data_IF_289579694420
#
_entry.id   IF_289579694420
#
_cell.length_a   1.000
_cell.length_b   1.000
_cell.length_c   1.000
_cell.angle_alpha   90.00
_cell.angle_beta   90.00
_cell.angle_gamma   90.00
#
_symmetry.space_group_name_H-M   'P 1'
#
loop_
_entity.id
_entity.type
_entity.pdbx_description
1 polymer ?
#
# COMPACT_ATOMS: atom_id res chain seq x y z
N UNK A 1 27.72 4.72 -7.63
CA UNK A 1 27.48 4.99 -6.67
C UNK A 1 27.11 6.38 -6.41
N UNK A 2 26.61 7.21 -5.51
CA UNK A 2 25.62 8.42 -5.62
C UNK A 2 26.75 9.36 -4.67
N UNK A 3 27.49 10.02 -5.65
CA UNK A 3 28.43 11.23 -4.57
C UNK A 3 27.30 12.04 -3.52
N UNK A 4 27.11 11.10 -2.32
CA UNK A 4 27.10 12.32 -1.23
C UNK A 4 27.72 13.59 -1.14
N UNK A 5 27.51 14.89 -1.15
CA UNK A 5 27.83 15.86 -0.81
C UNK A 5 28.52 16.11 0.63
N UNK A 6 29.02 16.48 0.80
CA UNK A 6 29.95 16.96 2.15
C UNK A 6 28.71 17.92 3.04
N UNK A 7 27.81 18.71 2.26
CA UNK A 7 26.94 19.63 2.44
C UNK A 7 25.68 18.81 2.84
N UNK A 8 25.30 17.60 2.69
CA UNK A 8 24.34 16.60 2.31
C UNK A 8 24.63 15.87 4.34
N UNK A 9 25.79 15.36 4.23
CA UNK A 9 26.44 14.85 5.51
C UNK A 9 26.24 15.88 6.81
N UNK A 10 26.65 17.38 6.55
CA UNK A 10 26.34 18.20 7.23
C UNK A 10 24.71 18.30 7.87
N UNK A 11 24.16 18.55 6.52
CA UNK A 11 22.66 18.02 7.29
C UNK A 11 21.68 17.22 7.50
N UNK A 12 22.11 15.51 7.12
CA UNK A 12 22.13 15.21 7.74
C UNK A 12 22.35 15.15 9.05
N UNK A 13 23.62 15.16 9.51
CA UNK A 13 24.15 15.44 11.30
C UNK A 13 23.18 16.27 11.79
N UNK A 14 22.68 17.87 11.48
CA UNK A 14 21.82 18.53 12.10
C UNK A 14 20.36 18.21 12.54
N UNK A 15 19.48 17.40 10.68
CA UNK A 15 18.68 16.43 10.98
C UNK A 15 18.96 15.52 11.88
N UNK A 16 19.46 14.50 12.28
CA UNK A 16 19.58 13.66 13.30
C UNK A 16 19.58 14.36 14.69
N UNK A 17 20.55 15.56 15.32
CA UNK A 17 20.54 16.05 16.09
C UNK A 17 19.04 16.52 16.54
N UNK A 18 17.93 17.55 15.16
CA UNK A 18 16.91 17.82 15.50
C UNK A 18 15.67 16.54 15.92
N UNK A 19 16.22 15.75 15.24
CA UNK A 19 14.93 14.49 15.14
C UNK A 19 15.01 13.94 16.50
N UNK A 20 16.41 13.80 17.16
CA UNK A 20 16.68 12.44 18.47
C UNK A 20 16.32 13.74 19.31
N UNK A 21 16.55 15.24 19.52
CA UNK A 21 16.11 15.96 20.39
C UNK A 21 14.55 16.35 20.60
N UNK A 22 13.95 16.18 19.12
CA UNK A 22 12.29 15.81 19.21
C UNK A 22 11.70 14.70 19.60
N UNK A 23 12.59 13.14 19.79
CA UNK A 23 12.32 11.85 20.26
C UNK A 23 12.19 12.38 21.42
N UNK A 24 12.98 12.52 22.39
CA UNK A 24 13.74 12.99 23.36
C UNK A 24 12.42 14.25 24.27
N UNK A 25 12.01 14.86 23.68
CA UNK A 25 10.71 15.63 24.50
C UNK A 25 9.76 15.01 23.82
N UNK A 26 9.87 14.15 23.40
CA UNK A 26 8.33 13.60 22.79
C UNK A 26 8.18 12.28 23.82
N UNK A 27 8.92 11.56 24.22
CA UNK A 27 9.11 11.00 25.24
C UNK A 27 8.60 11.15 26.46
N UNK A 28 9.56 12.22 26.64
CA UNK A 28 9.54 13.02 27.87
C UNK A 28 7.94 13.89 28.19
N UNK A 29 7.07 14.23 27.59
CA UNK A 29 6.17 14.81 27.93
C UNK A 29 4.98 13.87 28.03
N UNK A 30 4.50 14.40 29.33
CA UNK A 30 3.01 13.45 29.58
C UNK A 30 2.47 13.25 28.78
N UNK A 31 2.05 13.97 27.73
CA UNK A 31 1.26 13.64 26.28
C UNK A 31 1.38 12.94 25.77
N UNK A 32 2.08 11.57 25.54
CA UNK A 32 2.22 10.66 25.67
C UNK A 32 1.86 9.45 26.29
N UNK A 33 2.09 9.46 27.20
CA UNK A 33 1.28 8.66 28.68
C UNK A 33 -0.54 8.90 28.85
N UNK A 34 -0.87 10.46 28.77
CA UNK A 34 -2.05 10.81 28.74
C UNK A 34 -3.28 9.81 27.93
N UNK A 35 -1.72 9.73 26.41
CA UNK A 35 -3.03 9.08 25.43
C UNK A 35 -3.97 8.00 25.77
N UNK A 36 -3.39 6.93 26.63
CA UNK A 36 -4.00 5.50 26.79
C UNK A 36 -5.45 5.95 27.57
N UNK A 37 -6.04 6.28 26.61
CA UNK A 37 -7.53 5.88 27.07
C UNK A 37 -8.01 4.81 26.26
N UNK A 38 -8.86 3.86 26.26
CA UNK A 38 -9.13 2.60 25.20
C UNK A 38 -9.75 2.91 24.56
N UNK A 39 -10.38 3.71 24.24
CA UNK A 39 -11.28 4.00 23.04
C UNK A 39 -10.58 5.08 21.59
N UNK A 40 -9.46 5.11 21.83
CA UNK A 40 -8.70 5.75 20.66
C UNK A 40 -7.88 4.93 19.63
N UNK A 41 -8.17 4.94 18.11
CA UNK A 41 -7.10 4.46 17.79
C UNK A 41 -5.84 4.81 17.32
N UNK A 42 -5.88 6.18 17.82
CA UNK A 42 -4.46 6.66 18.33
C UNK A 42 -3.05 6.58 18.33
N UNK A 43 -3.02 6.05 19.45
CA UNK A 43 -2.04 5.73 20.44
C UNK A 43 -1.15 4.58 19.51
N UNK A 44 -1.50 3.68 19.45
CA UNK A 44 -1.28 2.41 18.58
C UNK A 44 -0.38 3.15 17.41
N UNK A 45 -1.26 4.15 16.99
CA UNK A 45 -0.51 4.34 15.58
C UNK A 45 0.49 6.01 15.67
N UNK A 46 0.64 6.15 17.09
CA UNK A 46 1.60 7.24 17.28
C UNK A 46 2.59 6.36 18.03
N UNK A 47 2.67 5.38 18.49
CA UNK A 47 3.78 4.19 19.03
C UNK A 47 4.34 3.72 17.41
N UNK A 48 3.64 3.58 17.15
CA UNK A 48 4.18 2.90 15.88
C UNK A 48 4.97 3.88 14.69
N UNK A 49 4.49 5.00 14.33
CA UNK A 49 4.87 6.32 13.53
C UNK A 49 6.64 6.46 15.10
N UNK A 50 6.54 6.66 15.99
CA UNK A 50 7.78 6.78 16.42
C UNK A 50 8.90 6.14 16.61
N UNK A 51 8.25 4.76 16.85
CA UNK A 51 9.54 3.39 16.48
C UNK A 51 9.99 3.36 14.77
N UNK A 52 8.68 4.17 13.86
CA UNK A 52 9.28 4.65 12.42
C UNK A 52 10.11 5.43 12.34
N UNK A 53 10.23 6.68 13.08
CA UNK A 53 11.05 7.78 13.83
C UNK A 53 12.35 7.49 14.29
N UNK A 54 12.57 6.60 14.91
CA UNK A 54 13.59 5.51 15.72
C UNK A 54 14.57 4.89 14.67
N UNK A 55 13.78 4.23 14.14
CA UNK A 55 14.54 3.39 12.90
C UNK A 55 15.12 4.18 12.16
N UNK A 56 14.40 5.35 11.70
CA UNK A 56 15.09 6.61 10.67
C UNK A 56 16.19 7.27 11.44
N UNK A 57 16.35 7.39 12.24
CA UNK A 57 17.48 8.42 12.91
C UNK A 57 18.34 7.33 13.60
N UNK A 58 18.33 6.03 13.41
CA UNK A 58 19.23 5.32 13.36
C UNK A 58 20.42 4.65 12.55
N UNK A 59 19.39 4.79 10.69
CA UNK A 59 19.62 4.74 9.01
C UNK A 59 20.77 6.30 9.42
N UNK A 60 19.93 7.62 9.91
CA UNK A 60 20.61 8.58 9.52
C UNK A 60 22.18 8.55 10.34
N UNK A 61 21.96 8.62 11.59
CA UNK A 61 23.20 7.73 12.24
C UNK A 61 24.42 7.11 11.66
N UNK A 62 24.14 6.06 11.06
CA UNK A 62 24.61 5.16 9.85
C UNK A 62 25.22 5.59 9.03
N UNK A 63 24.41 6.89 8.37
CA UNK A 63 25.14 7.56 7.01
C UNK A 63 26.15 8.57 7.61
N UNK A 64 25.35 9.38 8.71
CA UNK A 64 26.52 10.24 9.29
C UNK A 64 27.93 9.66 9.48
N UNK A 65 28.12 8.48 10.50
CA UNK A 65 29.18 8.19 11.10
C UNK A 65 30.10 7.17 9.68
N UNK A 66 29.41 6.76 8.85
CA UNK A 66 30.28 6.98 7.46
C UNK A 66 30.98 7.78 6.87
N UNK A 67 30.80 8.72 7.03
CA UNK A 67 30.50 10.19 5.99
C UNK A 67 31.66 11.08 7.11
N UNK A 68 31.65 10.97 8.76
CA UNK A 68 32.03 11.75 9.66
C UNK A 68 33.30 10.94 10.61
N UNK A 69 34.61 11.02 10.45
CA UNK A 69 35.47 10.96 10.98
C UNK A 69 35.89 11.41 12.36
N UNK A 70 35.13 12.07 12.81
CA UNK A 70 35.31 12.82 13.79
C UNK A 70 33.75 12.86 15.12
N UNK A 71 34.44 12.69 15.87
CA UNK A 71 33.82 12.66 17.44
C UNK A 71 32.92 11.46 17.79
N UNK A 72 33.68 9.98 17.14
CA UNK A 72 32.51 9.13 18.17
C UNK A 72 32.11 9.28 19.49
N UNK A 73 32.88 9.95 20.26
CA UNK A 73 31.87 10.09 22.22
C UNK A 73 30.41 10.78 21.47
N UNK A 74 30.15 11.57 20.71
CA UNK A 74 29.05 12.29 20.47
C UNK A 74 27.71 11.36 19.99
N UNK A 75 28.60 10.30 19.26
CA UNK A 75 27.34 9.15 18.67
C UNK A 75 27.22 8.34 19.53
N UNK A 76 28.20 8.01 19.76
CA UNK A 76 27.79 7.09 21.32
C UNK A 76 26.23 7.60 22.28
N UNK A 77 26.27 8.65 22.49
CA UNK A 77 25.48 9.25 23.45
C UNK A 77 24.08 9.51 22.61
N UNK A 78 24.64 9.63 21.39
CA UNK A 78 22.79 9.78 20.73
C UNK A 78 22.35 7.76 20.62
N UNK A 79 23.26 7.21 20.52
CA UNK A 79 23.22 6.00 20.47
C UNK A 79 22.55 5.73 21.76
N UNK A 80 22.76 5.79 22.61
CA UNK A 80 22.32 5.57 23.70
C UNK A 80 20.76 6.12 24.13
N UNK A 81 20.41 7.72 23.72
CA UNK A 81 19.38 8.17 23.65
C UNK A 81 18.82 7.29 22.70
N UNK A 82 18.73 6.75 21.60
CA UNK A 82 17.86 5.85 20.89
C UNK A 82 17.61 4.67 21.69
N UNK A 83 18.48 3.95 21.69
CA UNK A 83 18.21 2.81 22.73
C UNK A 83 17.37 3.08 23.83
N UNK A 84 17.49 4.00 24.41
CA UNK A 84 16.20 4.48 25.88
C UNK A 84 15.15 4.37 25.16
N UNK A 85 14.84 5.29 23.84
CA UNK A 85 13.94 5.89 23.57
C UNK A 85 13.20 4.94 22.80
N UNK A 86 13.37 3.83 22.05
CA UNK A 86 13.55 2.48 21.20
C UNK A 86 12.81 1.90 22.82
N UNK A 87 13.56 1.26 23.46
CA UNK A 87 13.03 0.36 24.94
C UNK A 87 11.61 1.22 25.33
N UNK A 88 11.93 2.37 25.46
CA UNK A 88 10.09 2.93 26.08
C UNK A 88 9.29 2.74 25.02
N UNK A 89 9.40 3.22 24.00
CA UNK A 89 8.38 2.83 22.89
C UNK A 89 7.70 1.41 22.50
N UNK A 90 8.84 0.61 22.68
CA UNK A 90 8.66 -1.31 22.40
C UNK A 90 8.01 -1.50 23.75
N UNK A 91 8.18 -0.83 24.93
CA UNK A 91 7.23 -1.29 25.89
C UNK A 91 6.13 -0.73 25.77
N UNK A 92 5.79 0.26 25.71
CA UNK A 92 4.70 0.92 24.81
C UNK A 92 3.12 -0.05 24.05
N UNK A 93 4.35 -0.36 22.92
CA UNK A 93 3.79 -0.92 22.04
C UNK A 93 3.18 -2.75 22.14
N UNK A 94 3.97 -2.98 23.08
CA UNK A 94 3.12 -4.24 23.89
C UNK A 94 2.03 -3.82 24.40
N UNK A 95 1.38 -3.11 25.10
CA UNK A 95 0.37 -2.45 26.13
C UNK A 95 -0.77 -1.95 24.98
N UNK A 96 -0.92 -0.99 24.12
CA UNK A 96 -1.12 -0.99 22.95
C UNK A 96 -1.38 -1.52 21.51
N UNK A 97 -0.73 -2.55 21.59
CA UNK A 97 -1.52 -3.55 20.14
C UNK A 97 -2.64 -3.99 20.70
N UNK A 98 -3.40 -3.98 19.48
CA UNK A 98 -4.61 -4.46 19.31
C UNK A 98 -5.31 -5.60 19.29
N UNK A 99 -5.84 -6.08 20.01
CA UNK A 99 -6.10 -7.57 20.37
C UNK A 99 -7.38 -8.00 19.13
N UNK A 100 -6.64 -8.38 17.79
CA UNK A 100 -7.71 -8.65 16.85
C UNK A 100 -8.39 -9.73 17.19
N UNK A 101 -9.83 -8.91 17.33
CA UNK A 101 -11.30 -9.92 17.61
C UNK A 101 -11.64 -10.17 15.94
N UNK A 102 -11.93 -11.07 15.73
CA UNK A 102 -12.51 -11.64 14.55
C UNK A 102 -14.03 -11.38 14.81
N UNK A 103 -15.18 -10.31 13.68
CA UNK A 103 -16.39 -10.37 14.08
C UNK A 103 -17.10 -11.57 13.95
N UNK A 104 -17.89 -11.87 15.12
CA UNK A 104 -19.21 -13.02 14.86
C UNK A 104 -19.80 -13.18 13.39
N UNK A 105 -19.54 -14.15 12.92
CA UNK A 105 -20.03 -14.76 11.34
C UNK A 105 -21.60 -14.33 11.33
N UNK A 106 -22.05 -13.40 10.41
CA UNK A 106 -23.05 -12.59 10.46
C UNK A 106 -24.48 -13.73 9.95
N UNK A 107 -23.66 -14.67 9.86
CA UNK A 107 -24.55 -15.85 8.61
C UNK A 107 -25.93 -16.82 9.48
N UNK A 108 -25.55 -17.36 10.69
CA UNK A 108 -26.91 -17.38 11.22
C UNK A 108 -28.53 -16.61 11.67
N UNK A 109 -28.15 -15.29 11.28
CA UNK A 109 -29.27 -14.26 11.71
C UNK A 109 -29.63 -13.23 10.18
N UNK A 110 -29.43 -14.05 9.31
CA UNK A 110 -30.29 -13.58 7.72
C UNK A 110 -31.35 -14.53 7.93
N UNK A 111 -32.85 -14.08 8.10
CA UNK A 111 -33.96 -14.97 8.08
C UNK A 111 -34.11 -15.61 6.36
N UNK A 112 -34.76 -16.69 6.50
CA UNK A 112 -34.79 -17.25 5.42
C UNK A 112 -35.64 -16.90 4.62
N UNK A 113 -35.90 -16.63 3.45
CA UNK A 113 -36.84 -15.80 2.48
C UNK A 113 -37.67 -17.33 2.16
N UNK A 114 -39.32 -16.99 2.89
CA UNK A 114 -40.28 -17.47 2.81
C UNK A 114 -40.52 -18.13 1.17
N UNK A 115 -40.46 -19.90 1.46
CA UNK A 115 -41.31 -19.59 -0.18
C UNK A 115 -42.39 -19.54 -0.74
N UNK A 116 -42.00 -18.81 -1.79
CA UNK A 116 -43.40 -18.49 -2.81
C UNK A 116 -44.55 -19.89 -3.10
N UNK A 117 -45.66 -19.88 -2.26
CA UNK A 117 -46.62 -20.61 -2.99
C UNK A 117 -46.43 -21.08 -4.46
N UNK A 118 -46.60 -22.49 -4.91
CA UNK A 118 -47.18 -22.53 -6.20
C UNK A 118 -48.34 -22.95 -6.77
N UNK A 119 -48.63 -21.58 -7.30
CA UNK A 119 -50.32 -21.57 -8.01
C UNK A 119 -50.57 -22.89 -8.77
N UNK A 120 -51.57 -23.66 -8.80
CA UNK A 120 -51.76 -24.43 -9.77
C UNK A 120 -52.42 -24.01 -10.99
N UNK A 121 -52.38 -24.64 -12.09
CA UNK A 121 -53.06 -24.64 -13.46
C UNK A 121 -54.62 -24.94 -13.27
N UNK A 122 -55.71 -24.11 -14.05
CA UNK A 122 -56.37 -24.75 -13.87
C UNK A 122 -56.79 -24.44 -15.91
N UNK A 123 -56.99 -25.34 -16.73
CA UNK A 123 -57.67 -25.12 -17.81
C UNK A 123 -59.01 -23.98 -18.43
N UNK A 124 -59.38 -24.21 -19.67
CA UNK A 124 -60.65 -24.21 -20.24
C UNK A 124 -61.27 -23.25 -21.03
N UNK A 125 -61.03 -23.04 -22.40
CA UNK A 125 -62.16 -22.31 -23.59
C UNK A 125 -62.14 -20.66 -23.34
N UNK A 126 -62.32 -20.17 -24.07
CA UNK A 126 -63.06 -20.12 -25.79
C UNK A 126 -62.19 -19.44 -26.67
N UNK A 127 -62.79 -19.45 -27.82
CA UNK A 127 -62.52 -18.91 -29.12
C UNK A 127 -61.76 -18.30 -29.41
N UNK A 128 -61.17 -17.98 -30.91
CA UNK A 128 -61.84 -17.73 -32.22
C UNK A 128 -60.14 -17.78 -33.37
N UNK A 129 -60.31 -19.42 -34.14
CA UNK A 129 -60.34 -19.50 -35.39
C UNK A 129 -59.22 -18.84 -36.26
N UNK A 130 -58.25 -20.06 -36.53
CA UNK A 130 -56.81 -19.61 -37.03
C UNK A 130 -55.87 -20.39 -37.75
N UNK A 131 -55.90 -22.04 -38.63
CA UNK A 131 -55.32 -22.84 -38.84
C UNK A 131 -54.37 -22.02 -40.48
N UNK A 132 -53.07 -23.01 -40.55
CA UNK A 132 -52.78 -24.23 -40.70
C UNK A 132 -51.44 -24.86 -40.20
N UNK A 133 -51.76 -25.55 -39.37
CA UNK A 133 -50.50 -26.66 -39.95
C UNK A 133 -49.20 -26.77 -40.15
N UNK A 134 -48.02 -27.70 -39.89
CA UNK A 134 -47.09 -28.77 -39.56
C UNK A 134 -46.79 -28.79 -38.58
N UNK A 135 -46.20 -30.67 -38.71
CA UNK A 135 -45.42 -30.81 -37.49
C UNK A 135 -44.39 -31.91 -37.47
N UNK A 136 -43.42 -32.58 -36.91
CA UNK A 136 -43.53 -32.79 -35.40
C UNK A 136 -41.98 -32.06 -35.00
N UNK A 137 -40.87 -33.10 -34.17
CA UNK A 137 -41.21 -34.04 -33.76
C UNK A 137 -40.00 -34.16 -32.63
N UNK A 138 -39.87 -35.02 -31.69
CA UNK A 138 -39.26 -34.85 -30.37
C UNK A 138 -37.68 -34.94 -29.31
N UNK A 139 -37.40 -34.74 -28.69
CA UNK A 139 -36.33 -34.99 -28.13
C UNK A 139 -34.77 -34.14 -27.88
N UNK A 140 -34.84 -33.54 -26.53
CA UNK A 140 -33.27 -33.63 -26.41
C UNK A 140 -33.39 -33.72 -24.54
N UNK A 141 -32.90 -34.54 -23.94
CA UNK A 141 -32.80 -34.46 -22.49
C UNK A 141 -31.89 -33.51 -21.86
N UNK A 142 -31.97 -32.79 -21.16
CA UNK A 142 -30.33 -32.14 -20.78
C UNK A 142 -30.13 -32.45 -19.17
N UNK A 143 -29.05 -32.57 -19.23
CA UNK A 143 -28.41 -32.86 -17.65
C UNK A 143 -28.51 -31.93 -17.09
N UNK A 144 -28.46 -31.97 -15.71
CA UNK A 144 -28.35 -31.10 -14.77
C UNK A 144 -26.93 -30.70 -13.94
N UNK A 145 -26.33 -30.36 -14.79
CA UNK A 145 -24.75 -30.12 -14.53
C UNK A 145 -24.56 -28.74 -14.55
N UNK A 146 -25.25 -27.95 -15.20
CA UNK A 146 -25.09 -26.80 -15.64
C UNK A 146 -25.45 -25.04 -14.63
N UNK A 147 -25.55 -25.79 -13.20
CA UNK A 147 -26.21 -24.83 -12.53
C UNK A 147 -25.49 -24.42 -11.09
N UNK A 148 -24.06 -25.01 -11.18
CA UNK A 148 -23.06 -24.18 -10.06
C UNK A 148 -21.91 -23.62 -10.62
N UNK A 149 -22.42 -22.27 -11.01
CA UNK A 149 -21.23 -21.26 -11.23
C UNK A 149 -21.81 -20.12 -11.21
N UNK A 150 -21.18 -19.37 -9.91
CA UNK A 150 -21.31 -18.03 -9.77
C UNK A 150 -22.57 -17.02 -10.09
N UNK A 151 -23.08 -16.12 -9.46
CA UNK A 151 -21.86 -15.04 -8.97
C UNK A 151 -22.02 -14.42 -7.51
N UNK A 152 -20.71 -13.97 -7.71
CA UNK A 152 -20.00 -12.12 -6.39
C UNK A 152 -21.27 -11.50 -5.28
N UNK A 153 -20.04 -11.31 -4.18
CA UNK A 153 -20.26 -9.96 -3.77
C UNK A 153 -19.49 -10.59 -2.96
N UNK A 154 -18.04 -9.00 -2.23
CA UNK A 154 -17.11 -7.61 -3.05
C UNK A 154 -16.83 -7.45 -1.54
N UNK A 155 -15.96 -6.47 -1.79
CA UNK A 155 -15.52 -5.46 -0.96
C UNK A 155 -14.36 -5.87 -0.03
N UNK A 156 -12.70 -5.50 -0.51
CA UNK A 156 -12.08 -4.97 0.54
C UNK A 156 -11.05 -5.71 2.09
N UNK A 157 -10.37 -5.70 1.96
CA UNK A 157 -9.42 -5.29 2.67
C UNK A 157 -8.02 -5.05 1.98
N UNK A 158 -7.03 -3.94 1.70
CA UNK A 158 -5.78 -3.18 1.88
C UNK A 158 -4.76 -4.06 2.76
N UNK A 159 -3.91 -5.16 2.47
CA UNK A 159 -2.65 -5.79 3.17
C UNK A 159 -1.72 -6.12 2.70
N UNK A 160 -1.05 -4.85 2.27
CA UNK A 160 0.63 -4.71 1.57
C UNK A 160 1.73 -5.20 2.47
N UNK A 161 2.21 -6.32 3.18
CA UNK A 161 3.45 -6.23 3.62
C UNK A 161 4.37 -7.55 3.41
N UNK A 162 4.38 -7.29 2.04
CA UNK A 162 5.15 -8.78 1.14
C UNK A 162 6.66 -8.27 0.36
N UNK A 163 7.91 -7.07 1.27
CA UNK A 163 8.88 -7.06 0.79
C UNK A 163 9.70 -8.12 1.10
N UNK A 164 9.82 -9.43 0.32
CA UNK A 164 11.03 -10.51 0.69
C UNK A 164 11.42 -10.44 -1.03
N UNK A 165 11.55 -9.83 -1.94
CA UNK A 165 12.14 -9.84 -3.24
C UNK A 165 13.29 -10.81 -3.32
N UNK A 166 13.07 -12.15 -2.39
CA UNK A 166 14.08 -13.19 -3.32
C UNK A 166 13.91 -14.30 -4.63
N UNK A 167 14.38 -13.77 -5.90
CA UNK A 167 13.88 -14.53 -6.96
C UNK A 167 13.51 -15.87 -6.96
N UNK A 168 12.28 -15.86 -7.98
CA UNK A 168 12.05 -17.50 -8.24
C UNK A 168 13.17 -17.82 -9.39
N UNK A 169 13.82 -18.85 -9.25
CA UNK A 169 15.00 -19.06 -10.45
C UNK A 169 14.09 -19.93 -10.99
N UNK A 170 14.38 -19.58 -12.91
CA UNK A 170 13.89 -19.94 -13.31
C UNK A 170 14.62 -21.57 -13.92
N UNK A 171 13.86 -22.92 -13.66
CA UNK A 171 14.74 -24.15 -13.27
C UNK A 171 14.72 -24.65 -14.32
N UNK A 172 15.61 -24.42 -15.80
CA UNK A 172 15.16 -25.18 -16.53
C UNK A 172 15.55 -26.53 -16.70
N UNK A 173 14.95 -27.78 -16.86
CA UNK A 173 15.52 -28.88 -17.58
C UNK A 173 16.51 -28.94 -18.56
N UNK A 174 17.58 -29.84 -17.82
CA UNK A 174 18.51 -30.00 -18.58
C UNK A 174 18.92 -31.22 -19.38
N UNK A 175 19.24 -31.65 -20.46
CA UNK A 175 19.12 -32.95 -21.25
C UNK A 175 20.58 -33.16 -20.91
N UNK A 176 20.69 -34.62 -20.79
CA UNK A 176 21.76 -35.32 -20.65
C UNK A 176 22.09 -36.04 -22.13
N UNK A 177 23.51 -36.37 -21.94
CA UNK A 177 24.33 -36.41 -23.32
C UNK A 177 24.29 -37.68 -23.86
N UNK A 178 24.18 -37.76 -25.66
CA UNK A 178 24.47 -38.57 -26.73
C UNK A 178 24.92 -39.64 -26.87
N UNK A 179 24.66 -40.98 -26.41
CA UNK A 179 25.60 -41.94 -27.31
C UNK A 179 24.95 -43.11 -27.92
N UNK A 180 25.20 -43.63 -28.84
CA UNK A 180 25.33 -45.01 -29.41
C UNK A 180 23.58 -45.22 -29.56
N UNK A 181 23.33 -45.63 -31.01
CA UNK A 181 22.62 -46.42 -31.55
C UNK A 181 23.44 -47.25 -32.02
N UNK A 182 23.42 -48.74 -32.77
CA UNK A 182 22.20 -49.41 -33.41
C UNK A 182 21.78 -50.87 -32.41
N UNK A 183 20.85 -51.67 -32.08
CA UNK A 183 20.10 -52.56 -32.23
C UNK A 183 18.85 -52.69 -33.01
N UNK A 184 19.03 -53.92 -33.89
CA UNK A 184 17.39 -53.97 -34.26
C UNK A 184 16.49 -55.40 -33.58
N UNK A 185 15.63 -55.03 -32.80
CA UNK A 185 15.40 -56.03 -32.20
C UNK A 185 13.55 -55.70 -32.21
N UNK A 186 13.50 -56.92 -33.15
CA UNK A 186 11.84 -57.06 -33.95
C UNK A 186 11.05 -57.54 -32.74
N UNK A 187 10.95 -56.75 -31.41
CA UNK A 187 9.76 -57.52 -30.69
C UNK A 187 8.54 -57.20 -31.47
N UNK A 188 7.94 -58.37 -31.17
CA UNK A 188 6.12 -58.53 -31.73
C UNK A 188 5.50 -58.06 -30.17
N UNK A 189 5.29 -56.77 -30.25
CA UNK A 189 4.70 -56.86 -29.14
C UNK A 189 4.77 -55.52 -28.70
N UNK A 190 4.09 -54.55 -28.23
CA UNK A 190 2.35 -54.65 -27.99
C UNK A 190 1.93 -53.31 -28.44
N UNK A 191 0.83 -53.16 -29.42
CA UNK A 191 0.24 -52.05 -29.77
C UNK A 191 -0.16 -51.44 -29.06
N UNK A 192 -0.98 -51.80 -27.66
CA UNK A 192 -1.42 -51.12 -26.64
C UNK A 192 -0.40 -50.08 -25.96
N UNK A 193 0.58 -50.48 -25.96
CA UNK A 193 1.63 -49.21 -25.31
C UNK A 193 1.77 -48.44 -25.91
N UNK A 194 1.89 -48.28 -27.15
CA UNK A 194 2.10 -47.10 -27.99
C UNK A 194 0.75 -46.47 -28.07
N UNK A 195 -0.01 -47.47 -27.88
CA UNK A 195 -1.67 -46.39 -27.72
C UNK A 195 -1.82 -45.53 -26.72
N UNK A 196 -0.80 -45.79 -25.62
CA UNK A 196 -1.01 -45.16 -24.19
C UNK A 196 -0.37 -43.77 -24.07
N UNK A 197 0.85 -44.43 -24.69
CA UNK A 197 1.41 -43.01 -24.90
C UNK A 197 1.15 -42.06 -25.93
N UNK A 198 0.29 -42.58 -27.06
CA UNK A 198 -0.45 -41.53 -27.86
C UNK A 198 -1.49 -40.69 -27.31
N UNK A 199 -2.26 -41.83 -26.21
CA UNK A 199 -3.39 -41.19 -25.73
C UNK A 199 -2.87 -40.50 -24.22
N UNK A 200 -1.67 -40.41 -23.83
CA UNK A 200 -1.22 -39.62 -22.56
C UNK A 200 -0.71 -38.34 -23.38
N UNK A 201 -0.28 -38.33 -24.25
CA UNK A 201 0.07 -36.93 -24.93
C UNK A 201 -0.75 -36.08 -25.28
N UNK A 202 -2.07 -36.80 -25.98
CA UNK A 202 -3.24 -35.89 -25.95
C UNK A 202 -3.72 -35.59 -24.57
N UNK A 203 -4.08 -36.27 -24.33
CA UNK A 203 -4.70 -35.62 -22.85
C UNK A 203 -3.92 -34.33 -22.12
N UNK A 204 -2.37 -34.76 -22.15
CA UNK A 204 -1.35 -33.63 -22.15
C UNK A 204 -1.41 -32.95 -22.72
N UNK A 205 -1.73 -32.53 -24.35
CA UNK A 205 -1.93 -31.59 -25.37
C UNK A 205 -3.34 -30.65 -24.95
N UNK A 206 -4.34 -31.56 -24.50
CA UNK A 206 -5.52 -31.17 -24.13
C UNK A 206 -5.54 -30.04 -23.00
N UNK A 207 -4.64 -30.76 -21.76
CA UNK A 207 -4.74 -29.85 -20.73
C UNK A 207 -3.92 -28.86 -20.71
N UNK A 208 -2.92 -28.78 -22.02
CA UNK A 208 -2.24 -27.33 -22.38
C UNK A 208 -2.57 -26.43 -23.12
N UNK A 209 -3.59 -27.02 -23.62
CA UNK A 209 -4.91 -26.09 -24.28
C UNK A 209 -5.61 -25.61 -23.21
N UNK A 210 -6.58 -26.26 -22.31
CA UNK A 210 -6.98 -25.79 -21.22
C UNK A 210 -6.83 -25.01 -20.88
N UNK A 211 -5.36 -25.15 -20.37
CA UNK A 211 -4.18 -24.79 -19.43
C UNK A 211 -4.02 -22.83 -20.47
N UNK A 212 -4.16 -22.56 -21.01
CA UNK A 212 -3.71 -21.85 -22.46
C UNK A 212 -5.12 -21.12 -22.61
N UNK A 213 -6.15 -21.35 -23.12
CA UNK A 213 -7.48 -20.95 -22.70
C UNK A 213 -7.54 -20.27 -21.17
N UNK A 214 -7.92 -20.64 -20.00
CA UNK A 214 -7.49 -20.37 -18.67
C UNK A 214 -6.60 -18.88 -18.28
N UNK A 215 -5.30 -19.24 -19.07
CA UNK A 215 -4.64 -18.26 -18.83
C UNK A 215 -4.80 -17.05 -19.42
N UNK A 216 -5.34 -17.26 -20.89
CA UNK A 216 -5.67 -16.30 -21.94
C UNK A 216 -6.88 -15.18 -21.22
N UNK A 217 -8.29 -16.20 -20.23
CA UNK A 217 -9.03 -16.03 -19.63
C UNK A 217 -8.92 -14.79 -18.38
N UNK A 218 -7.76 -15.41 -17.76
CA UNK A 218 -7.21 -14.12 -16.40
C UNK A 218 -6.24 -13.18 -17.76
N UNK A 219 -5.79 -12.86 -18.32
CA UNK A 219 -4.51 -12.34 -18.87
C UNK A 219 -6.17 -11.03 -19.42
N UNK A 220 -7.01 -11.54 -19.89
CA UNK A 220 -8.34 -10.76 -20.71
C UNK A 220 -8.70 -9.89 -19.20
N UNK A 221 -8.82 -10.57 -18.11
CA UNK A 221 -9.42 -10.19 -16.36
C UNK A 221 -8.26 -9.41 -15.71
N UNK A 222 -7.37 -9.41 -16.13
CA UNK A 222 -6.37 -8.35 -15.67
C UNK A 222 -6.18 -7.44 -16.63
N UNK A 223 -6.04 -7.41 -18.04
CA UNK A 223 -6.42 -6.35 -18.39
C UNK A 223 -7.35 -5.66 -17.67
N UNK A 224 -8.46 -5.83 -18.00
CA UNK A 224 -9.66 -4.85 -17.52
C UNK A 224 -9.98 -4.60 -15.77
N UNK A 225 -9.14 -4.97 -15.27
CA UNK A 225 -8.82 -5.19 -13.82
C UNK A 225 -7.38 -3.21 -13.91
N UNK A 226 -6.51 -3.61 -14.71
CA UNK A 226 -5.34 -2.73 -14.90
C UNK A 226 -6.28 -1.29 -15.59
N UNK A 227 -7.06 -1.21 -16.39
CA UNK A 227 -7.72 -0.27 -17.09
C UNK A 227 -8.55 0.33 -15.56
N UNK A 228 -9.12 -0.05 -15.06
CA UNK A 228 -9.98 0.55 -13.79
C UNK A 228 -9.01 1.00 -13.02
N UNK A 229 -7.77 0.14 -12.26
CA UNK A 229 -7.03 0.50 -11.22
C UNK A 229 -6.20 1.74 -12.17
N UNK A 230 -6.19 1.82 -13.31
CA UNK A 230 -5.27 3.30 -13.84
C UNK A 230 -6.71 4.65 -14.23
N UNK A 231 -7.48 4.50 -14.23
CA UNK A 231 -8.59 5.51 -13.58
C UNK A 231 -8.87 5.93 -11.98
N UNK A 232 -8.60 4.99 -11.20
CA UNK A 232 -8.60 5.11 -10.11
C UNK A 232 -7.27 6.12 -9.68
N UNK A 233 -6.08 5.50 -10.36
CA UNK A 233 -4.87 5.81 -9.90
C UNK A 233 -4.71 7.64 -10.97
N UNK A 234 -5.27 8.09 -12.34
CA UNK A 234 -5.42 9.24 -12.81
C UNK A 234 -6.33 10.09 -11.44
N UNK A 235 -7.50 9.50 -11.43
CA UNK A 235 -8.53 10.49 -10.36
C UNK A 235 -7.99 10.48 -8.71
N UNK A 236 -6.86 9.35 -8.38
CA UNK A 236 -6.29 10.00 -6.84
C UNK A 236 -4.73 11.07 -7.46
N UNK A 237 -4.30 10.95 -8.65
CA UNK A 237 -3.59 12.25 -9.29
C UNK A 237 -4.23 13.44 -9.21
N UNK A 238 -5.44 13.36 -10.11
CA UNK A 238 -5.54 15.30 -9.51
C UNK A 238 -6.04 15.27 -8.59
N UNK A 239 -6.88 14.21 -7.59
CA UNK A 239 -6.78 14.86 -6.44
C UNK A 239 -5.93 15.52 -5.44
N UNK A 240 -4.47 14.62 -5.73
CA UNK A 240 -3.15 15.05 -5.11
C UNK A 240 -2.97 16.32 -5.32
N UNK A 241 -3.44 16.54 -7.01
CA UNK A 241 -2.41 17.77 -7.72
C UNK A 241 -3.42 19.11 -6.78
N UNK A 242 -4.52 18.63 -7.11
CA UNK A 242 -5.57 19.61 -6.83
C UNK A 242 -5.31 20.00 -4.88
N UNK A 243 -4.86 18.90 -4.42
CA UNK A 243 -4.43 18.93 -2.49
C UNK A 243 -3.28 19.99 -2.51
N UNK A 244 -2.16 19.76 -3.31
CA UNK A 244 -0.98 20.43 -3.84
C UNK A 244 -1.26 21.57 -3.87
N UNK A 245 -2.01 22.38 -4.84
CA UNK A 245 -2.32 23.46 -5.56
C UNK A 245 -3.24 23.96 -3.98
N UNK A 246 -3.80 23.35 -3.79
CA UNK A 246 -4.72 24.31 -2.15
C UNK A 246 -3.65 24.59 -1.14
N UNK A 247 -2.58 23.46 -0.79
CA UNK A 247 -1.36 24.18 -0.08
C UNK A 247 -0.11 24.89 0.07
N UNK A 248 -0.01 25.22 -1.84
CA UNK A 248 1.14 25.75 -2.49
C UNK A 248 0.10 27.15 -2.05
N UNK A 249 -1.06 27.28 -2.18
CA UNK A 249 -1.46 28.73 -2.33
C UNK A 249 -2.00 29.59 -0.78
N UNK A 250 -1.83 28.63 -0.36
CA UNK A 250 -2.21 28.87 1.48
C UNK A 250 -1.22 29.17 1.77
N UNK A 251 0.21 28.39 1.30
CA UNK A 251 1.43 28.80 1.89
C UNK A 251 2.26 29.84 1.31
N UNK A 252 1.99 30.48 0.17
CA UNK A 252 1.76 31.42 -0.43
C UNK A 252 1.23 32.82 0.58
N UNK A 253 0.43 32.27 0.77
CA UNK A 253 -0.71 33.44 1.24
C UNK A 253 -0.43 33.41 2.89
N UNK A 254 0.17 32.68 3.58
CA UNK A 254 0.58 32.95 4.90
C UNK A 254 1.75 33.09 4.48
N UNK A 255 2.53 33.34 3.89
CA UNK A 255 4.56 33.86 3.85
C UNK A 255 3.93 35.23 3.80
N UNK A 256 3.02 36.02 2.98
CA UNK A 256 2.67 37.14 2.49
C UNK A 256 1.97 38.45 3.57
N UNK A 257 0.90 37.05 4.35
CA UNK A 257 0.44 37.54 5.63
C UNK A 257 1.74 38.25 6.82
N UNK A 258 2.84 36.79 6.64
CA UNK A 258 4.17 36.80 7.39
C UNK A 258 5.08 38.42 7.30
N UNK A 259 5.35 38.32 5.72
CA UNK A 259 6.59 39.77 4.90
C UNK A 259 5.73 40.92 6.19
N UNK A 260 4.00 41.42 5.24
CA UNK A 260 3.42 42.11 5.56
C UNK A 260 3.33 42.92 6.87
N UNK A 261 2.95 41.63 7.81
CA UNK A 261 3.48 41.77 9.33
C UNK A 261 4.67 42.69 10.10
N UNK A 262 5.74 41.85 9.28
CA UNK A 262 7.40 42.32 9.73
C UNK A 262 7.65 43.64 8.62
N UNK A 263 6.90 44.16 7.58
CA UNK A 263 7.07 45.14 7.39
C UNK A 263 6.75 47.01 8.30
N UNK A 264 5.62 46.25 8.55
CA UNK A 264 5.03 47.39 9.33
C UNK A 264 6.18 47.99 11.20
N UNK A 265 6.56 46.35 11.64
CA UNK A 265 7.30 46.66 12.70
C UNK A 265 8.40 46.76 12.32
N UNK A 266 9.09 46.91 10.88
CA UNK A 266 10.32 47.63 10.39
C UNK A 266 10.75 48.57 10.40
N UNK A 267 9.86 49.22 9.44
CA UNK A 267 9.33 50.54 9.63
C UNK A 267 9.09 51.44 10.99
N UNK A 268 8.43 50.93 12.18
CA UNK A 268 8.56 51.32 13.38
C UNK A 268 9.50 51.34 13.93
N UNK A 269 10.48 50.55 13.83
CA UNK A 269 11.87 50.39 14.90
C UNK A 269 12.84 51.27 13.90
N UNK A 270 12.96 51.20 12.45
CA UNK A 270 13.39 52.66 11.99
C UNK A 270 13.21 53.81 12.17
N UNK A 271 11.93 54.31 12.34
CA UNK A 271 11.00 55.77 13.00
C UNK A 271 11.82 55.94 14.37
N UNK A 272 11.99 54.89 15.14
CA UNK A 272 12.25 55.21 16.77
C UNK A 272 13.53 55.34 16.21
N UNK A 273 14.76 54.57 15.57
CA UNK A 273 15.96 54.67 15.58
C UNK A 273 16.48 56.33 14.85
N UNK A 274 15.74 56.93 13.85
CA UNK A 274 15.75 58.15 13.50
C UNK A 274 15.37 59.04 14.50
N UNK A 275 14.47 58.78 15.50
CA UNK A 275 14.25 60.02 16.53
C UNK A 275 15.58 60.28 17.82
N UNK A 276 16.11 58.77 17.58
CA UNK A 276 16.94 58.24 19.34
C UNK A 276 18.44 59.56 18.94
N UNK A 277 18.72 59.31 17.10
CA UNK A 277 19.90 59.96 16.56
C UNK A 277 19.55 61.30 16.41
N UNK A 278 18.52 62.12 15.93
CA UNK A 278 18.15 63.46 16.45
C UNK A 278 18.18 63.73 17.73
N UNK A 279 17.57 62.40 18.73
CA UNK A 279 17.62 63.17 19.96
C UNK A 279 19.43 63.50 20.23
N UNK A 280 20.09 62.61 19.84
CA UNK A 280 21.41 62.82 20.23
C UNK A 280 21.88 63.74 20.05
N UNK A 281 21.94 63.80 18.41
CA UNK A 281 22.51 65.08 17.70
C UNK A 281 21.92 66.60 18.33
N UNK A 282 20.83 66.67 18.55
CA UNK A 282 20.20 67.92 19.56
C UNK A 282 20.80 68.03 20.81
N UNK A 283 20.92 66.86 21.75
CA UNK A 283 21.69 66.94 22.68
C UNK A 283 23.28 67.21 22.58
N UNK A 284 24.41 66.83 22.19
CA UNK A 284 25.21 67.00 21.22
C UNK A 284 25.78 68.57 20.64
N UNK A 285 24.63 68.95 20.26
CA UNK A 285 24.83 70.66 19.31
C UNK A 285 24.72 71.32 21.15
N UNK A 286 23.85 71.03 21.81
CA UNK A 286 23.23 71.99 23.53
C UNK A 286 24.52 71.71 24.08
N UNK A 287 25.52 70.06 23.85
CA UNK A 287 26.47 70.24 24.85
C UNK A 287 27.70 70.60 24.58
N UNK A 288 27.69 71.20 22.63
CA UNK A 288 28.99 71.72 22.18
C UNK A 288 29.00 73.60 21.83
N UNK A 289 28.02 74.13 22.15
CA UNK A 289 27.48 75.61 22.19
C UNK A 289 27.75 75.93 23.72
#
# INVERSE_FOLDING_TARGET
>A
MSLHTSEQAEHDRVNLFRLVRRLEKTVASSQWQESVSPSAKSPWLKTQAMLQNVKHARKLLENVELQSSTSSRNFQDIRKSLDSTERTVTVYQQYVTPKHTRPEPILPNIPLPSPKPRTPPPDTIKEKLGSPTLSPDPNTSISAQDLLLSPSESADVSGIDLLNTSAPSISFPVPPPSASAPTVAKVKGTPAFFQNSTAIHEELSEQLAQMATQLKRNAVHFAGSLEKDKAVVIEAQEKLERNFDVMSNQRVRLRDHRTKSWGTTWITVLSILVAVIGFILTFFVIRFT
#
